data_IF_423130801628
#
_entry.id   IF_423130801628
#
_cell.length_a   1.000
_cell.length_b   1.000
_cell.length_c   1.000
_cell.angle_alpha   90.00
_cell.angle_beta   90.00
_cell.angle_gamma   90.00
#
_symmetry.space_group_name_H-M   'P 1'
#
loop_
_entity.id
_entity.type
_entity.pdbx_description
1 polymer ?
#
# COMPACT_ATOMS: atom_id res chain seq x y z
N UNK A 1 2.97 -9.98 -16.36
CA UNK A 1 2.00 -9.97 -17.30
C UNK A 1 2.36 -9.76 -18.69
N UNK A 2 1.68 -10.22 -19.59
CA UNK A 2 2.18 -10.12 -21.04
C UNK A 2 1.16 -8.59 -21.74
N UNK A 3 2.26 -7.50 -21.94
CA UNK A 3 1.97 -6.41 -22.49
C UNK A 3 1.38 -6.26 -22.87
N UNK A 4 0.34 -7.08 -23.47
CA UNK A 4 -0.85 -7.08 -24.38
C UNK A 4 -1.89 -6.99 -23.33
N UNK A 5 -2.61 -7.94 -22.72
CA UNK A 5 -3.42 -8.21 -21.41
C UNK A 5 -2.97 -6.89 -20.43
N UNK A 6 -2.01 -6.44 -20.12
CA UNK A 6 -1.93 -5.11 -19.56
C UNK A 6 -2.37 -3.80 -19.76
N UNK A 7 -2.14 -3.37 -21.05
CA UNK A 7 -2.32 -2.58 -21.89
C UNK A 7 -4.22 -2.62 -22.74
N UNK A 8 -4.78 -4.16 -22.48
CA UNK A 8 -5.99 -4.29 -22.15
C UNK A 8 -6.70 -3.93 -21.46
N UNK A 9 -6.22 -4.40 -19.94
CA UNK A 9 -6.95 -4.16 -18.82
C UNK A 9 -6.43 -2.66 -18.49
N UNK A 10 -5.67 -2.17 -18.59
CA UNK A 10 -5.56 -0.32 -19.03
C UNK A 10 -6.53 0.21 -19.57
N UNK A 11 -7.25 -0.38 -20.91
CA UNK A 11 -8.17 0.34 -21.31
C UNK A 11 -9.10 0.32 -21.04
N UNK A 12 -9.43 -0.77 -19.98
CA UNK A 12 -10.56 -0.98 -19.49
C UNK A 12 -11.00 0.27 -18.22
N UNK A 13 -10.29 0.77 -17.75
CA UNK A 13 -10.13 1.65 -16.41
C UNK A 13 -10.98 2.78 -16.71
N UNK A 14 -11.45 3.32 -16.10
CA UNK A 14 -12.46 4.75 -16.48
C UNK A 14 -11.55 6.01 -16.32
N UNK A 15 -11.80 6.49 -17.10
CA UNK A 15 -10.86 7.65 -17.62
C UNK A 15 -10.92 8.80 -16.06
N UNK A 16 -9.97 9.21 -15.40
CA UNK A 16 -9.97 9.83 -14.34
C UNK A 16 -10.38 11.32 -14.83
N UNK A 17 -11.03 12.14 -13.85
CA UNK A 17 -11.78 13.38 -14.09
C UNK A 17 -11.30 14.45 -12.73
N UNK A 18 -11.48 15.48 -12.54
CA UNK A 18 -11.33 16.16 -11.54
C UNK A 18 -10.37 16.36 -10.61
N UNK A 19 -10.11 16.01 -9.35
CA UNK A 19 -8.72 16.44 -8.42
C UNK A 19 -7.95 14.68 -8.87
N UNK A 20 -8.78 13.83 -8.86
CA UNK A 20 -7.88 12.87 -9.20
C UNK A 20 -6.90 12.38 -10.41
N UNK A 21 -7.67 13.32 -11.59
CA UNK A 21 -7.04 13.73 -12.64
C UNK A 21 -5.77 14.91 -12.41
N UNK A 22 -5.80 15.41 -11.64
CA UNK A 22 -4.74 16.59 -11.27
C UNK A 22 -3.90 15.85 -10.81
N UNK A 23 -4.02 14.67 -9.65
CA UNK A 23 -3.25 13.99 -8.57
C UNK A 23 -2.17 13.15 -9.74
N UNK A 24 -2.89 12.87 -10.30
CA UNK A 24 -2.60 11.66 -11.60
C UNK A 24 -1.29 12.32 -12.37
N UNK A 25 -1.70 13.50 -13.02
CA UNK A 25 -0.98 13.97 -13.57
C UNK A 25 0.45 14.92 -13.16
N UNK A 26 0.41 15.56 -11.63
CA UNK A 26 0.89 16.41 -10.89
C UNK A 26 2.50 14.94 -10.58
N UNK A 27 1.76 13.63 -10.21
CA UNK A 27 2.44 12.91 -10.07
C UNK A 27 3.73 12.39 -10.97
N UNK A 28 2.80 12.90 -12.48
CA UNK A 28 3.50 12.03 -13.80
C UNK A 28 4.85 13.40 -13.70
N UNK A 29 4.21 14.45 -13.79
CA UNK A 29 5.14 15.80 -13.94
C UNK A 29 6.28 16.07 -12.95
N UNK A 30 6.04 15.09 -11.81
CA UNK A 30 7.04 15.70 -10.65
C UNK A 30 8.11 14.25 -9.92
N UNK A 31 7.58 13.30 -10.79
CA UNK A 31 7.92 11.97 -10.51
C UNK A 31 7.87 11.50 -9.54
N UNK A 32 6.70 11.66 -8.95
CA UNK A 32 6.47 11.58 -7.32
C UNK A 32 5.21 9.71 -7.73
N UNK A 33 5.91 8.92 -6.83
CA UNK A 33 5.42 7.79 -7.03
C UNK A 33 4.40 7.86 -6.38
N UNK A 34 3.60 7.05 -7.16
CA UNK A 34 1.92 6.70 -6.61
C UNK A 34 1.80 5.34 -7.29
N UNK A 35 0.58 4.63 -6.46
CA UNK A 35 0.22 3.57 -6.92
C UNK A 35 -0.19 3.64 -8.24
N UNK A 36 -0.09 2.67 -9.48
CA UNK A 36 0.13 2.25 -10.61
C UNK A 36 -1.58 2.28 -10.64
N UNK A 37 -2.04 2.58 -11.28
CA UNK A 37 -3.82 2.69 -12.57
C UNK A 37 -4.78 0.82 -12.07
N UNK A 38 -3.63 -0.01 -12.11
CA UNK A 38 -4.51 -1.34 -12.22
C UNK A 38 -4.35 -1.62 -10.58
N UNK A 39 -3.00 -1.56 -10.44
CA UNK A 39 -2.80 -1.81 -8.59
C UNK A 39 -4.19 -0.67 -7.92
N UNK A 40 -4.57 0.46 -7.62
CA UNK A 40 -5.05 1.05 -7.11
C UNK A 40 -6.47 0.72 -7.34
N UNK A 41 -6.87 0.29 -8.29
CA UNK A 41 -8.85 -0.40 -8.83
C UNK A 41 -8.77 -1.36 -7.99
N UNK A 42 -7.31 -2.22 -7.83
CA UNK A 42 -7.44 -4.29 -7.00
C UNK A 42 -7.81 -3.36 -5.57
N UNK A 43 -6.59 -2.40 -5.46
CA UNK A 43 -7.20 -2.39 -3.85
C UNK A 43 -8.30 -1.63 -3.50
N UNK A 44 -8.85 -0.48 -4.36
CA UNK A 44 -10.31 -0.24 -3.56
C UNK A 44 -11.31 -1.42 -4.23
N UNK A 45 -11.44 -2.66 -5.15
CA UNK A 45 -12.03 -3.47 -4.94
C UNK A 45 -12.42 -4.29 -3.89
N UNK A 46 -10.99 -4.25 -2.99
CA UNK A 46 -10.55 -5.43 -1.65
C UNK A 46 -11.15 -4.37 -0.94
N UNK A 47 -11.20 -3.17 -0.59
CA UNK A 47 -12.15 -2.63 0.55
C UNK A 47 -13.26 -2.57 0.08
N UNK A 48 -14.20 -2.69 -0.84
CA UNK A 48 -15.41 -2.67 -1.16
C UNK A 48 -15.77 -3.91 -0.79
N UNK A 49 -14.56 -4.88 -1.05
CA UNK A 49 -15.40 -6.43 -0.66
C UNK A 49 -15.42 -6.77 1.05
N UNK A 50 -14.35 -6.34 1.67
CA UNK A 50 -13.84 -5.85 3.06
C UNK A 50 -14.62 -4.95 3.95
N UNK A 51 -15.09 -3.60 3.44
CA UNK A 51 -16.00 -2.83 3.99
C UNK A 51 -15.20 -2.29 5.27
N UNK A 52 -14.36 -2.05 5.11
CA UNK A 52 -13.42 -1.65 6.80
C UNK A 52 -13.86 -0.28 6.88
N UNK A 53 -14.01 0.16 8.72
CA UNK A 53 -13.53 1.37 9.36
C UNK A 53 -13.03 1.71 9.38
N UNK A 54 -11.52 1.22 9.48
CA UNK A 54 -10.17 1.77 10.00
C UNK A 54 -8.90 0.88 8.98
N UNK A 55 -8.53 2.03 8.26
CA UNK A 55 -7.10 1.79 7.36
C UNK A 55 -6.16 2.08 8.11
N UNK A 56 -5.03 1.91 7.96
CA UNK A 56 -3.33 2.19 8.36
C UNK A 56 -3.35 2.36 6.83
N UNK A 57 -2.12 3.51 6.78
CA UNK A 57 -1.79 3.80 5.12
C UNK A 57 -0.44 4.19 5.70
N UNK A 58 1.29 3.08 5.50
CA UNK A 58 2.02 3.16 5.39
C UNK A 58 2.75 4.09 3.94
N UNK A 59 2.90 5.41 3.97
CA UNK A 59 3.68 6.52 2.97
C UNK A 59 2.19 6.69 2.06
N UNK A 60 2.23 7.50 2.32
CA UNK A 60 1.18 8.71 1.97
C UNK A 60 1.12 9.14 0.28
N UNK A 61 2.95 9.64 0.38
CA UNK A 61 3.28 10.68 -0.76
C UNK A 61 2.47 12.24 -1.02
N UNK A 62 1.96 12.14 -1.79
CA UNK A 62 1.01 13.17 -2.11
C UNK A 62 -0.14 12.86 -1.80
N UNK A 63 -0.64 11.86 -0.75
CA UNK A 63 -2.25 11.50 -0.53
C UNK A 63 -3.09 10.77 -1.39
N UNK A 64 -2.49 10.32 -2.80
CA UNK A 64 -3.49 9.76 -3.59
C UNK A 64 -4.26 8.90 -3.41
N UNK A 65 -3.58 7.46 -2.80
CA UNK A 65 -4.50 6.51 -2.27
C UNK A 65 -4.95 6.80 -1.58
N UNK A 66 -4.46 7.73 -0.20
CA UNK A 66 -5.78 8.26 1.49
C UNK A 66 -6.53 8.39 0.74
N UNK A 67 -7.07 9.40 -0.46
CA UNK A 67 -7.96 10.14 -1.25
C UNK A 67 -8.73 9.06 -1.53
N UNK A 68 -8.05 8.43 -2.53
CA UNK A 68 -9.22 7.36 -3.77
C UNK A 68 -9.75 6.28 -1.93
N UNK A 69 -9.25 5.76 -1.24
CA UNK A 69 -9.67 4.80 -0.44
C UNK A 69 -11.01 5.37 0.67
N UNK A 70 -10.62 6.87 1.07
CA UNK A 70 -11.67 7.42 1.17
C UNK A 70 -13.12 7.77 0.69
N UNK A 71 -12.71 7.81 -0.85
CA UNK A 71 -14.16 8.53 -1.86
C UNK A 71 -14.48 6.89 -1.78
N UNK A 72 -13.78 6.06 -2.01
CA UNK A 72 -14.47 4.68 -1.97
C UNK A 72 -15.15 4.23 -0.84
N UNK A 73 -15.04 4.24 0.31
CA UNK A 73 -15.60 4.17 1.59
C UNK A 73 -15.57 5.78 2.82
N UNK A 74 -17.00 5.79 2.19
CA UNK A 74 -17.56 6.87 2.85
C UNK A 74 -17.63 7.35 4.75
N UNK A 75 -17.44 6.14 5.02
CA UNK A 75 -17.87 5.68 6.33
C UNK A 75 -16.14 5.60 7.20
N UNK A 76 -15.16 5.17 6.20
CA UNK A 76 -14.33 4.78 7.01
C UNK A 76 -13.64 6.15 7.35
N UNK A 77 -12.20 5.76 8.56
CA UNK A 77 -11.45 6.68 9.29
C UNK A 77 -10.43 6.49 8.12
N UNK A 78 -8.91 6.85 8.10
CA UNK A 78 -7.84 6.65 7.85
C UNK A 78 -6.77 7.28 8.19
N UNK A 79 -5.90 6.92 8.89
CA UNK A 79 -4.33 6.98 9.31
C UNK A 79 -3.78 7.08 8.31
N UNK A 80 -3.07 7.83 7.74
CA UNK A 80 -1.77 8.06 6.85
C UNK A 80 -0.62 8.46 7.41
N UNK A 81 0.67 7.41 7.14
CA UNK A 81 1.82 8.32 7.39
C UNK A 81 2.85 9.14 6.41
N UNK A 82 3.34 9.78 6.32
CA UNK A 82 4.71 10.05 5.70
C UNK A 82 5.51 11.26 6.38
N UNK A 83 6.90 11.19 5.56
CA UNK A 83 7.82 11.85 6.57
C UNK A 83 8.67 12.71 5.51
N UNK A 84 8.59 12.53 4.13
CA UNK A 84 8.99 13.53 3.37
C UNK A 84 7.99 15.05 3.69
N UNK A 85 8.48 16.18 3.90
CA UNK A 85 8.04 17.14 4.30
C UNK A 85 7.28 18.04 3.19
N UNK A 86 8.26 17.95 2.05
CA UNK A 86 7.51 18.37 0.80
C UNK A 86 5.98 17.47 0.46
N UNK A 87 6.02 16.50 0.74
CA UNK A 87 5.02 15.70 0.28
C UNK A 87 3.67 15.66 1.56
N UNK A 88 4.00 15.77 2.41
CA UNK A 88 3.09 16.10 4.00
C UNK A 88 2.52 17.33 3.49
N UNK A 89 3.06 18.47 2.92
CA UNK A 89 2.37 19.61 2.29
C UNK A 89 1.72 19.99 1.86
N UNK A 90 2.25 18.87 0.29
CA UNK A 90 1.09 18.55 -0.61
C UNK A 90 -0.17 17.85 0.02
N UNK A 91 0.00 16.33 0.67
CA UNK A 91 -0.98 15.72 0.95
C UNK A 91 -1.97 16.45 1.73
N UNK A 92 -1.67 17.63 3.04
CA UNK A 92 -2.30 18.15 3.53
C UNK A 92 -3.20 18.91 2.44
N UNK A 93 -2.47 19.85 1.25
CA UNK A 93 -3.39 20.48 0.11
C UNK A 93 -4.80 19.75 -0.05
N UNK A 94 -4.36 18.42 -0.76
CA UNK A 94 -4.96 17.52 -1.34
C UNK A 94 -5.99 17.26 -0.77
N UNK A 95 -5.75 16.59 0.58
CA UNK A 95 -7.15 16.11 1.25
C UNK A 95 -7.59 17.42 1.76
N UNK A 96 -7.44 18.47 1.82
CA UNK A 96 -8.28 19.73 2.20
C UNK A 96 -9.44 20.19 0.56
N UNK A 97 -8.19 20.20 -0.42
CA UNK A 97 -9.06 19.78 -1.75
C UNK A 97 -10.41 19.07 -1.92
N UNK A 98 -10.24 17.49 -1.04
CA UNK A 98 -11.42 16.19 -1.42
C UNK A 98 -12.51 16.89 -0.20
N UNK A 99 -12.09 17.94 0.86
CA UNK A 99 -13.20 18.08 2.09
C UNK A 99 -12.59 16.58 2.88
N UNK A 100 -12.11 16.04 2.86
CA UNK A 100 -11.60 14.79 3.69
C UNK A 100 -11.01 14.90 4.38
N UNK A 101 -10.21 16.20 5.23
CA UNK A 101 -9.83 16.41 6.54
C UNK A 101 -10.44 15.85 8.05
N UNK A 102 -11.25 15.57 7.94
CA UNK A 102 -11.88 15.36 9.00
C UNK A 102 -11.68 13.63 9.29
N UNK A 103 -11.77 12.88 8.00
CA UNK A 103 -11.74 11.51 7.45
C UNK A 103 -10.10 11.17 7.52
N UNK A 104 -9.09 11.62 7.17
CA UNK A 104 -7.77 10.93 7.28
C UNK A 104 -6.95 11.78 7.99
N UNK A 105 -6.37 11.50 8.43
CA UNK A 105 -5.69 11.77 9.47
C UNK A 105 -3.92 11.73 9.42
N UNK A 106 -3.45 12.61 9.08
CA UNK A 106 -1.98 12.18 8.67
C UNK A 106 -0.86 12.87 9.90
N UNK A 107 -0.40 11.37 9.74
CA UNK A 107 1.05 11.25 10.85
C UNK A 107 2.38 11.58 10.36
N UNK A 108 3.11 12.73 10.80
CA UNK A 108 4.04 12.94 10.01
C UNK A 108 5.33 12.56 10.86
N UNK A 109 6.20 11.61 10.27
CA UNK A 109 7.48 11.45 10.36
C UNK A 109 8.16 10.46 9.98
N UNK A 110 9.01 9.61 10.55
CA UNK A 110 9.33 8.26 10.09
C UNK A 110 8.39 6.99 10.22
N UNK A 111 7.62 6.53 9.83
CA UNK A 111 6.95 5.44 10.48
C UNK A 111 7.40 4.08 10.94
N UNK A 112 8.51 3.84 11.36
CA UNK A 112 9.45 3.16 12.27
C UNK A 112 8.88 3.89 13.50
N UNK A 113 9.38 4.99 13.80
CA UNK A 113 9.32 5.35 15.27
C UNK A 113 7.41 5.88 15.29
N UNK A 114 7.00 5.69 14.35
CA UNK A 114 5.56 6.22 14.89
C UNK A 114 4.27 5.13 15.82
N UNK A 115 4.69 3.96 16.10
CA UNK A 115 4.23 3.01 17.00
C UNK A 115 3.24 2.99 17.72
N UNK A 116 3.39 4.44 18.70
CA UNK A 116 2.89 4.89 19.29
C UNK A 116 1.59 6.04 19.44
N UNK A 117 1.79 6.78 18.33
CA UNK A 117 1.20 7.73 17.88
C UNK A 117 -0.13 6.71 16.88
N UNK A 118 0.28 5.96 16.24
CA UNK A 118 -0.55 4.69 15.50
C UNK A 118 -1.62 4.18 16.26
N UNK A 119 -0.72 3.69 17.49
CA UNK A 119 -1.42 2.62 18.42
C UNK A 119 -2.82 3.60 18.73
N UNK A 120 -2.56 4.79 18.60
CA UNK A 120 -3.84 5.91 19.85
C UNK A 120 -5.01 6.08 18.50
N UNK A 121 -4.76 5.18 17.30
CA UNK A 121 -6.12 5.58 15.98
C UNK A 121 -6.42 3.94 15.86
N UNK A 122 -5.75 3.11 16.65
CA UNK A 122 -6.04 1.44 16.30
C UNK A 122 -7.33 1.19 17.14
N UNK A 123 -7.83 0.14 16.64
CA UNK A 123 -7.30 -1.02 15.57
C UNK A 123 -7.92 -1.17 14.86
N UNK A 124 -7.14 -1.30 12.99
CA UNK A 124 -7.36 -0.85 11.94
C UNK A 124 -7.71 -2.59 11.56
N UNK A 125 -8.93 -2.01 10.69
CA UNK A 125 -9.66 -2.71 9.49
C UNK A 125 -8.07 -3.57 8.58
N UNK A 126 -7.62 -2.79 8.08
CA UNK A 126 -6.87 -2.96 6.74
C UNK A 126 -5.56 -1.96 7.35
N UNK A 127 -4.03 -3.05 6.80
CA UNK A 127 -2.70 -2.15 7.15
C UNK A 127 -2.64 -2.32 5.44
N UNK A 128 -2.13 -1.08 5.11
CA UNK A 128 -1.43 -0.78 3.67
C UNK A 128 -0.10 -0.72 3.56
N UNK A 129 0.46 -0.88 3.03
CA UNK A 129 2.15 -0.77 2.77
C UNK A 129 2.58 -0.20 1.69
N UNK A 130 2.49 0.91 1.11
CA UNK A 130 3.19 1.25 0.18
C UNK A 130 4.51 2.48 0.41
N UNK A 131 5.26 1.73 1.31
CA UNK A 131 6.53 2.65 1.11
C UNK A 131 8.06 2.47 1.08
N UNK A 132 8.66 2.26 2.14
CA UNK A 132 10.36 2.42 1.38
C UNK A 132 10.45 0.06 1.56
N UNK A 133 10.43 0.13 -0.08
CA UNK A 133 10.64 -1.63 -0.13
C UNK A 133 11.42 -2.12 0.56
N UNK A 134 12.77 -1.31 0.81
CA UNK A 134 13.70 -2.57 2.03
C UNK A 134 13.25 -2.57 3.24
N UNK A 135 12.04 -1.95 3.66
CA UNK A 135 11.47 -1.59 5.46
C UNK A 135 10.50 -2.68 5.21
N UNK A 136 10.14 -3.54 4.72
CA UNK A 136 8.62 -4.18 4.48
C UNK A 136 8.46 -5.16 5.16
N UNK A 137 9.32 -5.71 6.15
CA UNK A 137 8.81 -6.68 6.88
C UNK A 137 9.25 -6.14 8.42
N UNK A 138 9.79 -4.77 8.53
CA UNK A 138 10.01 -4.05 9.70
C UNK A 138 8.57 -3.27 9.71
N UNK A 139 8.08 -2.69 8.64
CA UNK A 139 6.35 -2.12 8.74
C UNK A 139 5.54 -3.30 9.38
N UNK A 140 5.67 -4.55 8.58
CA UNK A 140 4.74 -5.23 9.10
C UNK A 140 4.69 -5.84 10.47
N UNK A 141 6.08 -6.35 10.80
CA UNK A 141 6.10 -6.47 12.35
C UNK A 141 5.68 -5.42 13.34
N UNK A 142 5.98 -4.52 12.99
CA UNK A 142 5.68 -2.91 13.84
C UNK A 142 4.06 -3.05 13.84
N UNK A 143 3.32 -3.22 13.12
CA UNK A 143 2.10 -2.38 12.77
C UNK A 143 1.12 -3.58 13.02
N UNK A 144 1.65 -4.67 12.65
CA UNK A 144 0.63 -6.31 13.05
C UNK A 144 -0.22 -6.23 13.69
N UNK A 145 0.44 -5.97 15.03
CA UNK A 145 0.02 -5.72 16.29
C UNK A 145 -1.76 -4.66 16.75
N UNK A 146 -1.41 -4.08 15.64
CA UNK A 146 -2.50 -2.86 16.05
C UNK A 146 -3.69 -3.25 14.81
N UNK A 147 -3.82 -4.50 13.97
CA UNK A 147 -4.54 -5.18 13.42
C UNK A 147 -5.54 -5.82 14.32
N UNK A 148 -7.02 -5.76 13.35
CA UNK A 148 -7.74 -6.45 14.12
C UNK A 148 -8.05 -8.29 13.69
N UNK A 149 -8.46 -8.93 14.18
CA UNK A 149 -8.71 -10.47 14.20
C UNK A 149 -9.08 -10.74 12.72
N UNK A 150 -10.20 -9.88 12.13
CA UNK A 150 -10.80 -10.15 10.87
C UNK A 150 -10.01 -9.35 9.72
N UNK A 151 -8.54 -8.55 10.39
CA UNK A 151 -8.09 -8.08 9.22
C UNK A 151 -7.36 -8.59 8.29
N UNK A 152 -6.57 -7.32 7.34
CA UNK A 152 -5.81 -7.75 6.35
C UNK A 152 -4.76 -6.71 6.57
N UNK A 153 -3.54 -7.74 5.83
CA UNK A 153 -2.04 -6.41 5.19
C UNK A 153 -2.12 -6.97 4.08
N UNK A 154 -2.07 -5.58 3.36
CA UNK A 154 -2.07 -5.32 1.62
C UNK A 154 -0.77 -4.52 1.79
N UNK A 155 0.25 -5.27 0.93
CA UNK A 155 1.72 -4.78 0.64
C UNK A 155 1.89 -4.82 -1.26
N UNK A 156 1.85 -3.13 -1.78
CA UNK A 156 2.19 -2.83 -2.98
C UNK A 156 3.71 -2.96 -3.31
N UNK A 157 4.11 -3.14 -4.56
CA UNK A 157 5.47 -3.26 -4.73
C UNK A 157 6.26 -4.39 -5.07
N UNK A 158 5.57 -5.74 -4.37
CA UNK A 158 6.05 -6.74 -4.30
C UNK A 158 6.68 -7.30 -5.14
N UNK A 159 6.56 -6.91 -6.65
CA UNK A 159 6.98 -7.80 -7.44
C UNK A 159 8.21 -6.97 -8.45
N UNK A 160 8.07 -5.95 -7.80
CA UNK A 160 9.14 -4.51 -8.28
C UNK A 160 9.83 -4.71 -10.00
N UNK A 161 8.32 -4.88 -10.74
CA UNK A 161 8.49 -4.49 -11.99
C UNK A 161 9.05 -5.37 -12.67
N UNK A 162 8.73 -7.34 -12.15
CA UNK A 162 8.90 -8.37 -12.39
C UNK A 162 10.53 -9.11 -12.17
N UNK A 163 11.33 -7.94 -11.95
CA UNK A 163 12.77 -8.67 -11.18
C UNK A 163 13.07 -8.59 -9.98
N UNK A 164 12.15 -9.02 -9.56
CA UNK A 164 12.00 -10.59 -8.40
C UNK A 164 12.06 -12.09 -9.02
N UNK A 165 10.96 -12.36 -10.41
CA UNK A 165 11.45 -13.20 -11.22
C UNK A 165 12.88 -13.57 -11.71
N UNK A 166 13.81 -12.49 -12.41
CA UNK A 166 15.02 -12.60 -13.55
C UNK A 166 16.09 -13.45 -12.64
N UNK A 167 17.20 -13.42 -13.17
CA UNK A 167 18.52 -14.20 -12.31
C UNK A 167 19.24 -12.50 -12.35
N UNK A 168 19.48 -11.96 -11.13
CA UNK A 168 19.66 -10.72 -11.35
C UNK A 168 21.18 -10.78 -10.97
N UNK A 169 22.22 -11.84 -10.66
CA UNK A 169 23.53 -11.97 -11.17
C UNK A 169 23.61 -11.51 -12.50
N UNK A 170 23.45 -12.21 -13.37
CA UNK A 170 23.67 -12.06 -15.05
C UNK A 170 23.04 -10.56 -15.24
N UNK A 171 22.39 -9.72 -14.69
CA UNK A 171 22.24 -8.29 -15.22
C UNK A 171 22.88 -7.33 -14.61
N UNK A 172 23.04 -6.47 -15.35
CA UNK A 172 23.44 -4.68 -15.26
C UNK A 172 22.69 -4.65 -14.36
N UNK A 173 23.24 -4.37 -13.49
CA UNK A 173 22.32 -3.18 -12.66
C UNK A 173 23.62 -2.63 -11.28
N UNK A 174 23.31 -1.36 -10.67
CA UNK A 174 23.69 -1.02 -9.43
C UNK A 174 23.32 -1.80 -7.82
N UNK A 175 24.62 -2.31 -7.23
CA UNK A 175 24.66 -2.95 -6.19
C UNK A 175 23.64 -2.58 -5.28
N UNK A 176 22.91 -1.18 -5.56
CA UNK A 176 22.05 -1.01 -4.36
C UNK A 176 20.53 -1.51 -4.83
N UNK A 177 20.06 -1.53 -6.24
CA UNK A 177 19.48 -2.14 -6.93
C UNK A 177 18.76 -3.35 -6.79
N UNK A 178 20.32 -4.00 -6.92
CA UNK A 178 20.37 -5.75 -6.66
C UNK A 178 20.19 -6.11 -4.97
N UNK A 179 20.87 -5.32 -3.96
CA UNK A 179 20.47 -5.66 -2.72
C UNK A 179 19.04 -5.24 -2.33
N UNK A 180 18.05 -4.32 -2.95
CA UNK A 180 16.77 -3.68 -2.97
C UNK A 180 16.02 -5.40 -3.50
N UNK A 181 16.13 -5.84 -4.54
CA UNK A 181 15.64 -6.60 -5.24
C UNK A 181 15.73 -8.21 -4.03
N UNK A 182 17.04 -8.33 -3.90
CA UNK A 182 17.07 -9.28 -2.63
C UNK A 182 16.06 -9.38 -1.55
N UNK A 183 16.49 -8.23 -0.83
CA UNK A 183 15.54 -7.84 0.07
C UNK A 183 13.63 -8.39 -0.46
N UNK A 184 13.36 -7.52 -1.17
CA UNK A 184 11.87 -8.21 -1.70
C UNK A 184 11.50 -9.42 -1.54
N UNK A 185 12.62 -10.27 -2.53
CA UNK A 185 12.37 -11.72 -2.73
C UNK A 185 12.66 -12.42 -0.92
N UNK A 186 13.42 -11.78 -0.12
CA UNK A 186 13.31 -12.54 1.04
C UNK A 186 11.88 -11.57 2.18
N UNK A 187 11.47 -10.52 1.86
CA UNK A 187 9.95 -10.22 2.02
C UNK A 187 9.54 -11.30 1.54
N UNK A 188 8.78 -11.68 0.25
CA UNK A 188 7.85 -12.08 0.23
C UNK A 188 8.36 -14.01 0.47
N UNK A 189 9.36 -14.50 0.48
CA UNK A 189 9.51 -15.93 0.93
C UNK A 189 9.05 -15.54 2.75
N UNK A 190 9.18 -14.54 3.14
CA UNK A 190 8.79 -14.64 4.56
C UNK A 190 7.40 -14.62 4.83
N UNK A 191 6.79 -13.61 4.03
CA UNK A 191 5.21 -13.73 4.07
C UNK A 191 4.58 -15.08 3.67
N UNK A 192 5.06 -16.11 2.94
CA UNK A 192 5.03 -17.25 2.14
C UNK A 192 4.88 -18.25 3.31
N UNK A 193 6.14 -17.86 3.96
CA UNK A 193 6.09 -18.78 5.29
C UNK A 193 5.81 -18.00 6.30
N UNK A 194 5.20 -17.39 6.77
CA UNK A 194 4.90 -17.13 8.06
C UNK A 194 3.79 -17.74 8.45
N UNK A 195 3.82 -18.02 9.89
CA UNK A 195 3.29 -19.10 10.77
C UNK A 195 2.12 -18.95 10.73
N UNK A 196 1.67 -16.98 10.88
CA UNK A 196 0.09 -16.72 11.60
C UNK A 196 -0.84 -16.03 10.05
N UNK A 197 -0.12 -16.25 9.06
CA UNK A 197 -0.84 -15.60 8.05
C UNK A 197 -0.66 -16.20 7.02
N UNK A 198 -1.93 -16.25 6.02
CA UNK A 198 -1.66 -16.28 4.31
C UNK A 198 -2.12 -15.79 3.76
N UNK A 199 -0.99 -16.04 2.73
CA UNK A 199 -0.34 -14.90 1.77
C UNK A 199 -1.06 -15.08 0.14
N UNK A 200 -1.53 -14.11 -0.75
CA UNK A 200 -1.91 -14.41 -2.00
C UNK A 200 -0.51 -13.31 -2.54
N UNK A 201 0.10 -13.15 -3.28
CA UNK A 201 1.06 -12.11 -4.03
C UNK A 201 -0.01 -11.89 -5.76
N UNK A 202 -1.02 -11.10 -6.27
CA UNK A 202 -1.74 -10.72 -7.34
C UNK A 202 -0.39 -10.00 -8.16
N UNK A 203 -0.07 -10.53 -9.18
CA UNK A 203 0.67 -9.98 -10.32
C UNK A 203 0.23 -8.79 -11.47
N UNK A 204 -0.46 -7.96 -10.86
CA UNK A 204 -1.35 -6.68 -10.85
C UNK A 204 -0.48 -5.39 -10.82
N UNK A 205 -0.09 -4.60 -11.51
CA UNK A 205 0.72 -3.29 -11.40
C UNK A 205 2.07 -4.03 -11.11
N UNK A 206 2.51 -3.32 -9.58
CA UNK A 206 4.17 -3.61 -9.42
C UNK A 206 3.86 -4.69 -8.52
N UNK A 207 2.48 -5.25 -8.26
CA UNK A 207 2.36 -6.52 -7.45
C UNK A 207 2.11 -6.28 -6.19
N UNK A 208 0.49 -6.63 -6.05
CA UNK A 208 0.16 -6.33 -4.58
C UNK A 208 0.17 -8.20 -3.67
N UNK A 209 0.59 -7.68 -2.63
CA UNK A 209 0.32 -8.97 -1.98
C UNK A 209 -0.61 -8.62 -0.40
N UNK A 210 -1.39 -9.78 -0.38
CA UNK A 210 -2.45 -9.87 0.76
C UNK A 210 -2.33 -11.11 1.14
N UNK A 211 -2.33 -10.37 3.09
CA UNK A 211 -1.87 -11.38 4.15
C UNK A 211 -3.05 -11.37 4.86
N UNK A 212 -3.98 -12.78 5.53
CA UNK A 212 -4.98 -12.64 6.15
C UNK A 212 -4.17 -13.27 7.01
N UNK A 213 -4.71 -13.04 8.71
CA UNK A 213 -4.73 -14.07 9.75
C UNK A 213 -5.19 -14.86 9.72
N UNK A 214 -4.81 -15.94 9.84
CA UNK A 214 -5.09 -17.66 9.59
C UNK A 214 -6.20 -17.36 10.76
N UNK A 215 -6.03 -17.02 11.86
CA UNK A 215 -7.15 -17.19 13.37
C UNK A 215 -6.08 -17.88 14.00
N UNK A 216 -6.91 -18.15 15.43
CA UNK A 216 -6.19 -19.32 16.06
C UNK A 216 -7.67 -20.70 15.67
N UNK A 217 -6.29 -21.22 15.67
CA UNK A 217 -6.95 -22.91 15.42
C UNK A 217 -7.69 -23.44 16.48
N UNK A 218 -8.24 -23.03 17.74
CA UNK A 218 -8.69 -23.76 18.56
C UNK A 218 -10.38 -23.03 18.97
N UNK A 219 -10.76 -22.00 18.01
CA UNK A 219 -12.01 -21.75 17.65
C UNK A 219 -13.36 -22.67 16.50
N UNK A 220 -12.28 -23.55 16.61
CA UNK A 220 -12.92 -24.72 15.80
C UNK A 220 -13.03 -25.96 16.39
N UNK A 221 -13.51 -26.34 17.40
CA UNK A 221 -14.37 -27.32 18.32
C UNK A 221 -15.82 -27.40 18.41
#
# INVERSE_FOLDING_TARGET
LNGKIEKYLHSLIPERTGLIKELEDFALENNVPIMEPEGIEVLLQILRLHQPQAILEVGSAIGYSAIRMAETLPEARIVTLERNEARIQQARANFAKADLLERITLIEGDALEAGPLVKEHGPFDIIFVDAAKGQYKRFFELFEPFLKDAGIIITDNVLFKGLVAEDIEEMEMTRRKRALIKKIRDFNNWLHNHPHYDTVILPIGDGVAISKHRGDKNEKA
#
